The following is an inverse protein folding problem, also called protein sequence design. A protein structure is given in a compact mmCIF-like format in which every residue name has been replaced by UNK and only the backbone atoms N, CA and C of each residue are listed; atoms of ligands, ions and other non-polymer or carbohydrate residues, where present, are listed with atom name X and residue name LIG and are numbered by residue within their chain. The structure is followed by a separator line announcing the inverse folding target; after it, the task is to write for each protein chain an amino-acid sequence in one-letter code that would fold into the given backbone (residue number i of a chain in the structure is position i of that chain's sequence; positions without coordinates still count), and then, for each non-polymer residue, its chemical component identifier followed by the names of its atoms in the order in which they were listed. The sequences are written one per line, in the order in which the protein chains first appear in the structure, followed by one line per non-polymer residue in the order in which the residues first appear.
data_IF_975474634246
#
_entry.id   IF_975474634246
#
_cell.length_a   1.000
_cell.length_b   1.000
_cell.length_c   1.000
_cell.angle_alpha   90.00
_cell.angle_beta   90.00
_cell.angle_gamma   90.00
#
_symmetry.space_group_name_H-M   'P 1'
#
loop_
_entity.id
_entity.type
_entity.pdbx_description
1 polymer ?
#
# COMPACT_ATOMS: atom_id res chain seq x y z
N UNK A 1 9.97 19.97 -5.41
CA UNK A 1 10.67 20.12 -4.13
C UNK A 1 10.19 20.74 -3.70
N UNK A 2 9.76 20.33 -2.06
CA UNK A 2 9.04 20.95 -0.99
C UNK A 2 9.22 22.52 -0.56
N UNK A 3 8.26 23.54 -0.38
CA UNK A 3 9.02 24.41 0.22
C UNK A 3 9.83 24.63 1.58
N UNK A 4 9.74 23.85 2.25
CA UNK A 4 10.86 23.45 3.35
C UNK A 4 12.30 22.84 3.30
N UNK A 5 11.58 21.81 2.16
CA UNK A 5 13.47 21.51 1.73
C UNK A 5 14.16 22.98 1.06
N UNK A 6 13.41 23.57 0.23
CA UNK A 6 13.67 24.78 -0.76
C UNK A 6 14.41 25.62 0.75
N UNK A 7 13.56 26.09 1.67
CA UNK A 7 14.53 26.81 2.90
C UNK A 7 15.40 26.70 3.76
N UNK A 8 15.19 24.81 3.76
CA UNK A 8 16.50 24.20 4.67
C UNK A 8 18.10 24.06 3.66
N UNK A 9 17.86 24.11 2.01
CA UNK A 9 18.50 24.27 1.57
C UNK A 9 19.37 25.76 1.15
N UNK A 10 18.38 26.88 1.14
CA UNK A 10 18.53 28.05 1.27
C UNK A 10 19.60 28.95 2.57
N UNK A 11 19.32 27.91 4.04
CA UNK A 11 20.03 27.83 5.12
C UNK A 11 21.12 27.48 5.10
N UNK A 12 21.28 26.17 4.77
CA UNK A 12 22.74 25.38 4.33
C UNK A 12 23.90 25.75 3.57
N UNK A 13 23.49 26.63 2.19
CA UNK A 13 24.05 27.60 1.63
C UNK A 13 24.26 29.01 2.75
N UNK A 14 23.61 29.54 3.16
CA UNK A 14 23.76 31.03 3.56
C UNK A 14 24.85 30.56 4.86
N UNK A 15 24.90 29.31 5.58
CA UNK A 15 26.09 28.86 6.96
C UNK A 15 27.00 28.58 5.87
N UNK A 16 27.04 27.87 4.91
CA UNK A 16 28.37 27.90 3.98
C UNK A 16 29.34 29.08 3.85
N UNK A 17 28.24 29.97 3.39
CA UNK A 17 28.98 31.24 2.39
C UNK A 17 28.96 31.99 3.78
N UNK A 18 29.00 31.72 4.66
CA UNK A 18 28.97 32.77 6.34
C UNK A 18 30.34 32.45 6.80
N UNK A 19 30.58 30.45 7.06
CA UNK A 19 31.55 30.02 7.08
C UNK A 19 33.07 30.57 6.47
N UNK A 20 32.70 30.93 4.53
CA UNK A 20 33.84 30.55 3.66
C UNK A 20 33.99 29.47 3.35
N UNK A 21 33.71 28.25 3.84
CA UNK A 21 33.85 26.79 3.50
C UNK A 21 32.33 25.52 3.14
N UNK A 22 32.64 25.68 1.91
CA UNK A 22 31.85 24.67 1.23
C UNK A 22 32.48 23.49 1.05
N UNK A 23 31.81 22.25 1.97
CA UNK A 23 32.95 21.58 1.99
C UNK A 23 32.12 19.96 1.26
N UNK A 24 32.38 19.71 -0.10
CA UNK A 24 31.91 18.59 -0.81
C UNK A 24 32.18 17.32 -0.62
N UNK A 25 33.78 17.43 -0.19
CA UNK A 25 34.81 15.53 -0.64
C UNK A 25 33.88 14.76 0.62
N UNK A 26 33.47 15.04 1.76
CA UNK A 26 33.57 13.66 3.14
C UNK A 26 31.72 13.47 2.41
N UNK A 27 30.94 14.13 2.06
CA UNK A 27 29.65 13.11 1.74
C UNK A 27 30.15 12.50 0.19
N UNK A 28 30.36 13.05 -0.66
CA UNK A 28 31.33 12.57 -2.07
C UNK A 28 31.99 11.20 -2.17
N UNK A 29 32.43 11.15 -1.03
CA UNK A 29 33.18 9.91 -0.26
C UNK A 29 32.37 9.08 0.55
N UNK A 30 31.29 9.26 0.73
CA UNK A 30 30.38 8.38 1.46
C UNK A 30 29.78 7.26 0.73
N UNK A 31 29.87 6.12 0.94
CA UNK A 31 29.19 5.31 -0.10
C UNK A 31 27.45 4.74 0.31
N UNK A 32 27.11 5.60 1.00
CA UNK A 32 25.48 6.21 0.62
C UNK A 32 24.77 6.49 0.15
N UNK A 33 25.94 7.88 -0.16
CA UNK A 33 25.72 8.58 -0.94
C UNK A 33 25.77 8.09 -2.53
N UNK A 34 27.58 8.00 -2.75
CA UNK A 34 27.35 7.60 -3.78
C UNK A 34 26.77 6.48 -4.25
N UNK A 35 26.21 5.24 -3.88
CA UNK A 35 25.20 4.19 -4.01
C UNK A 35 24.30 5.09 -4.99
N UNK A 36 23.06 6.10 -4.44
CA UNK A 36 22.55 6.83 -4.21
C UNK A 36 22.68 7.50 -5.94
N UNK A 37 23.63 8.36 -5.92
CA UNK A 37 24.02 9.49 -6.79
C UNK A 37 24.47 8.52 -8.03
N UNK A 38 24.71 7.26 -8.30
CA UNK A 38 24.63 6.20 -9.45
C UNK A 38 23.24 6.40 -9.51
N UNK A 39 22.23 5.77 -8.88
CA UNK A 39 20.99 5.18 -9.58
C UNK A 39 20.67 6.61 -10.23
N UNK A 40 20.50 7.99 -9.38
CA UNK A 40 20.06 9.29 -9.94
C UNK A 40 20.78 9.56 -11.56
N UNK A 41 21.89 9.27 -11.45
CA UNK A 41 22.77 9.37 -12.59
C UNK A 41 22.38 8.26 -13.80
N UNK A 42 22.05 6.88 -13.47
CA UNK A 42 21.54 6.47 -14.79
C UNK A 42 20.23 6.64 -14.95
N UNK A 43 19.35 6.79 -14.04
CA UNK A 43 17.80 7.30 -14.13
C UNK A 43 17.91 8.71 -14.91
N UNK A 44 18.61 9.72 -15.45
CA UNK A 44 19.52 10.43 -16.11
C UNK A 44 19.63 10.38 -17.56
N UNK A 45 20.97 8.92 -17.19
CA UNK A 45 20.86 8.47 -18.38
C UNK A 45 19.55 8.36 -19.51
N UNK A 46 18.73 7.79 -18.99
CA UNK A 46 17.35 7.83 -19.89
C UNK A 46 17.26 8.44 -20.56
N UNK A 47 17.43 9.86 -20.75
CA UNK A 47 17.63 10.84 -21.65
C UNK A 47 17.87 10.81 -22.90
N UNK A 48 18.63 9.66 -22.95
CA UNK A 48 19.32 9.95 -24.25
C UNK A 48 18.91 7.97 -24.87
N UNK A 49 17.78 7.68 -24.29
CA UNK A 49 17.24 6.44 -24.94
C UNK A 49 16.00 6.99 -25.28
N UNK A 50 15.57 8.48 -25.30
CA UNK A 50 14.24 9.26 -25.96
C UNK A 50 12.96 9.05 -24.97
N UNK A 51 11.56 8.88 -25.86
CA UNK A 51 10.87 8.57 -24.88
C UNK A 51 10.16 10.34 -24.45
N UNK A 52 8.77 10.04 -23.06
CA UNK A 52 8.48 11.04 -23.29
C UNK A 52 9.01 11.74 -22.12
N UNK A 53 10.16 12.89 -22.64
CA UNK A 53 10.71 13.88 -21.90
C UNK A 53 10.47 14.71 -20.62
N UNK A 54 8.82 14.81 -20.49
CA UNK A 54 7.96 15.26 -19.18
C UNK A 54 8.25 14.29 -17.88
N UNK A 55 8.19 12.84 -18.42
CA UNK A 55 8.42 12.20 -17.04
C UNK A 55 9.64 11.93 -16.63
N UNK A 56 10.76 11.93 -17.55
CA UNK A 56 11.72 11.64 -17.55
C UNK A 56 11.93 12.85 -16.47
N UNK A 57 12.17 13.89 -16.53
CA UNK A 57 12.28 15.69 -15.98
C UNK A 57 11.13 15.78 -14.80
N UNK A 58 10.20 15.42 -14.68
CA UNK A 58 9.47 15.11 -13.16
C UNK A 58 10.55 14.17 -12.60
N UNK A 59 10.56 12.83 -13.26
CA UNK A 59 11.29 11.87 -11.93
C UNK A 59 12.97 12.50 -11.53
N UNK A 60 13.78 12.94 -12.64
CA UNK A 60 14.85 13.72 -11.56
C UNK A 60 14.19 14.79 -10.86
N UNK A 61 13.80 16.04 -11.25
CA UNK A 61 12.99 16.61 -10.19
C UNK A 61 12.31 16.40 -8.71
N UNK A 62 11.81 14.99 -8.68
CA UNK A 62 11.35 14.58 -7.98
C UNK A 62 12.41 13.78 -6.41
N UNK A 63 13.28 13.41 -7.60
CA UNK A 63 14.82 12.81 -6.65
C UNK A 63 15.38 13.66 -5.71
N UNK A 64 15.90 15.15 -6.74
CA UNK A 64 17.08 16.09 -6.82
C UNK A 64 17.31 16.52 -4.90
N UNK A 65 16.13 16.32 -3.98
CA UNK A 65 16.03 16.60 -2.44
C UNK A 65 17.22 15.47 -2.05
N UNK A 66 17.01 14.05 -2.31
CA UNK A 66 17.86 13.02 -2.02
C UNK A 66 19.84 13.40 -2.48
N UNK A 67 19.83 13.93 -3.57
CA UNK A 67 20.81 13.96 -4.08
C UNK A 67 21.49 15.70 -3.21
N UNK A 68 20.69 16.36 -2.99
CA UNK A 68 21.04 18.11 -2.85
C UNK A 68 21.07 17.93 -1.57
N UNK A 69 20.27 17.41 -0.65
CA UNK A 69 19.81 17.48 0.57
C UNK A 69 21.38 17.08 1.42
N UNK A 70 22.04 16.06 1.03
CA UNK A 70 23.21 15.65 1.92
C UNK A 70 24.05 16.25 1.68
N UNK A 71 24.26 16.94 0.56
CA UNK A 71 25.54 18.18 0.06
C UNK A 71 25.37 19.29 0.96
N UNK A 72 24.11 19.77 1.25
CA UNK A 72 24.46 20.87 1.46
C UNK A 72 23.94 20.94 2.78
N UNK A 73 23.41 20.16 3.88
CA UNK A 73 22.64 20.17 4.97
C UNK A 73 24.42 19.69 6.10
N UNK A 74 25.10 18.96 5.52
CA UNK A 74 26.71 18.41 6.27
C UNK A 74 27.23 20.05 6.87
N UNK A 75 27.06 21.01 5.86
CA UNK A 75 27.43 22.16 6.09
C UNK A 75 26.87 23.23 7.34
N UNK A 76 25.93 22.65 8.13
CA UNK A 76 25.17 22.77 8.90
C UNK A 76 26.22 22.82 9.58
N UNK A 77 25.72 23.79 10.84
CA UNK A 77 26.73 23.48 12.50
C UNK A 77 26.27 22.20 13.28
N UNK A 78 27.12 21.73 13.80
CA UNK A 78 26.32 20.04 14.40
C UNK A 78 25.76 20.16 15.62
N UNK A 79 24.49 19.78 15.19
CA UNK A 79 23.11 19.75 15.97
C UNK A 79 23.79 19.37 17.33
N UNK A 80 23.35 20.36 18.38
CA UNK A 80 23.11 20.31 20.09
C UNK A 80 22.11 19.02 20.11
N UNK A 81 22.18 18.40 21.16
CA UNK A 81 20.76 17.49 21.53
C UNK A 81 19.57 18.47 21.92
N UNK A 82 19.76 19.70 22.26
CA UNK A 82 18.37 20.27 21.85
C UNK A 82 17.78 20.79 20.83
N UNK A 83 18.55 21.28 20.05
CA UNK A 83 18.18 21.33 18.39
C UNK A 83 17.27 20.12 18.07
N UNK A 84 18.42 18.43 18.13
CA UNK A 84 17.74 17.57 17.78
C UNK A 84 16.62 17.28 18.05
N UNK A 85 16.13 17.15 20.11
CA UNK A 85 14.80 17.31 20.63
C UNK A 85 13.86 17.86 19.87
N UNK A 86 13.66 18.94 19.73
CA UNK A 86 12.98 20.06 19.04
C UNK A 86 12.43 19.58 17.57
N UNK A 87 13.41 18.84 16.60
CA UNK A 87 13.54 18.16 15.25
C UNK A 87 12.00 17.21 15.72
N UNK A 88 12.43 16.44 16.82
CA UNK A 88 11.76 15.06 17.26
C UNK A 88 10.26 15.52 17.78
N UNK A 89 10.09 16.45 18.11
CA UNK A 89 8.88 17.40 18.99
C UNK A 89 7.91 17.85 17.83
N UNK A 90 8.66 18.66 16.72
CA UNK A 90 8.16 19.08 15.47
C UNK A 90 7.05 17.46 14.99
N UNK A 91 7.94 16.86 14.61
CA UNK A 91 7.64 15.59 13.66
C UNK A 91 6.61 14.87 14.49
N UNK A 92 6.84 14.34 15.86
CA UNK A 92 5.58 13.75 16.38
C UNK A 92 4.36 14.77 16.75
N UNK A 93 4.77 16.04 16.67
CA UNK A 93 3.29 16.91 16.68
C UNK A 93 2.59 17.09 15.76
N UNK A 94 3.55 16.98 14.04
CA UNK A 94 2.92 17.04 12.87
C UNK A 94 2.06 15.94 12.68
N UNK A 95 2.47 14.88 12.59
CA UNK A 95 1.72 13.27 12.80
C UNK A 95 0.88 13.37 13.93
N UNK A 96 0.74 13.13 14.74
CA UNK A 96 -0.08 13.71 15.72
C UNK A 96 -1.34 14.18 15.54
N UNK A 97 -1.06 15.57 14.73
CA UNK A 97 -1.75 16.50 14.54
C UNK A 97 -2.55 16.04 13.08
N UNK A 98 -2.14 15.33 12.27
CA UNK A 98 -2.51 15.29 11.12
C UNK A 98 -3.54 13.57 11.13
N UNK A 99 -3.03 12.74 11.95
CA UNK A 99 -3.75 11.38 12.37
C UNK A 99 -4.89 11.96 13.09
N UNK A 100 -5.01 12.61 14.36
CA UNK A 100 -5.89 13.24 14.58
C UNK A 100 -7.34 13.78 13.52
N UNK A 101 -6.64 14.68 12.88
CA UNK A 101 -7.35 15.31 11.90
C UNK A 101 -8.35 14.20 10.86
N UNK A 102 -7.34 13.20 10.30
CA UNK A 102 -7.94 12.23 9.40
C UNK A 102 -9.14 11.38 10.74
N UNK A 103 -8.94 11.30 12.27
CA UNK A 103 -9.45 10.76 13.02
C UNK A 103 -11.03 10.87 12.70
N UNK A 104 -10.69 12.50 13.44
CA UNK A 104 -12.19 12.79 13.25
C UNK A 104 -12.84 12.97 12.08
N UNK A 105 -12.50 13.04 11.00
CA UNK A 105 -13.16 13.33 9.54
C UNK A 105 -13.54 11.98 9.44
N UNK A 106 -12.79 11.00 9.48
CA UNK A 106 -13.50 9.84 9.55
C UNK A 106 -14.47 9.47 10.37
N UNK A 107 -14.17 9.66 11.67
CA UNK A 107 -15.78 9.77 12.60
C UNK A 107 -16.78 10.25 12.48
N UNK A 108 -16.66 11.56 11.60
CA UNK A 108 -17.85 12.29 11.49
C UNK A 108 -18.86 11.83 10.10
N UNK A 109 -17.73 11.10 9.40
CA UNK A 109 -18.43 10.67 7.97
C UNK A 109 -18.34 9.70 8.03
N UNK A 110 -18.80 8.41 8.74
CA UNK A 110 -18.71 7.27 9.41
C UNK A 110 -20.44 6.92 9.18
N UNK A 111 -20.87 5.82 8.01
CA UNK A 111 -19.95 5.14 7.81
C UNK A 111 -19.14 5.70 6.01
N UNK A 112 -17.86 5.42 5.75
CA UNK A 112 -17.20 5.92 4.52
C UNK A 112 -17.00 4.97 4.10
N UNK A 113 -17.56 5.07 2.61
CA UNK A 113 -17.89 4.13 1.65
C UNK A 113 -16.25 4.05 1.17
N UNK A 114 -15.33 4.71 1.02
CA UNK A 114 -13.72 4.45 1.17
C UNK A 114 -13.07 4.64 2.46
N UNK A 115 -13.01 4.20 3.41
CA UNK A 115 -11.97 4.35 4.13
C UNK A 115 -10.56 4.80 4.37
N UNK A 116 -10.07 4.52 3.02
CA UNK A 116 -8.57 5.29 2.62
C UNK A 116 -8.94 6.35 2.34
N UNK A 117 -10.09 6.90 1.93
CA UNK A 117 -10.24 8.57 1.65
C UNK A 117 -9.82 9.21 2.73
N UNK A 118 -10.45 8.97 4.03
CA UNK A 118 -9.77 9.83 5.23
C UNK A 118 -8.68 9.73 5.82
N UNK A 119 -7.30 9.64 4.63
CA UNK A 119 -5.86 10.18 4.78
C UNK A 119 -5.87 11.14 3.94
N UNK A 120 -6.52 12.52 4.73
CA UNK A 120 -6.98 13.82 3.66
C UNK A 120 -5.46 14.43 3.34
N UNK A 121 -4.20 14.03 3.76
CA UNK A 121 -2.98 14.83 3.80
C UNK A 121 -1.89 14.20 2.52
N UNK A 122 -2.05 13.05 2.61
CA UNK A 122 -0.91 12.12 1.80
C UNK A 122 -1.84 10.71 1.73
N UNK A 123 -1.10 9.52 1.23
CA UNK A 123 -1.44 8.60 0.80
C UNK A 123 -1.67 7.60 2.06
N UNK A 124 -2.58 7.02 2.81
CA UNK A 124 -2.53 6.06 4.24
C UNK A 124 -1.41 5.27 3.89
N UNK A 125 -1.10 4.57 3.21
CA UNK A 125 0.83 3.96 3.04
C UNK A 125 1.62 4.98 3.35
N UNK A 126 1.99 6.38 2.81
CA UNK A 126 3.09 6.84 3.00
C UNK A 126 2.72 7.48 4.26
N UNK A 127 1.80 7.87 5.16
CA UNK A 127 1.43 8.38 6.18
C UNK A 127 1.96 7.28 7.47
N UNK A 128 1.59 6.11 6.83
CA UNK A 128 1.72 5.32 8.22
C UNK A 128 2.69 4.95 7.95
N UNK A 129 4.03 4.72 7.33
CA UNK A 129 5.51 4.61 7.30
C UNK A 129 5.95 6.19 7.96
N UNK A 130 5.67 7.14 8.12
CA UNK A 130 5.72 8.64 8.93
C UNK A 130 4.98 8.34 10.53
N UNK A 131 3.40 7.23 10.51
CA UNK A 131 3.23 7.24 12.00
C UNK A 131 4.17 6.23 12.86
N UNK A 132 4.10 5.13 11.64
CA UNK A 132 5.51 3.90 13.03
C UNK A 132 6.35 4.36 13.33
N UNK A 133 7.34 5.31 12.51
CA UNK A 133 8.55 5.85 12.81
C UNK A 133 8.20 7.36 14.34
N UNK A 134 7.36 7.59 13.81
CA UNK A 134 6.75 8.82 15.15
C UNK A 134 6.84 7.86 16.69
N UNK A 135 5.96 6.65 16.39
CA UNK A 135 5.89 6.05 17.05
C UNK A 135 7.16 5.52 17.84
N UNK A 136 8.17 4.99 17.13
CA UNK A 136 9.30 4.26 17.62
C UNK A 136 10.04 5.42 18.03
N UNK A 137 10.05 6.50 17.55
CA UNK A 137 11.28 7.22 17.67
C UNK A 137 10.17 8.05 19.59
N UNK A 138 9.10 7.83 19.82
CA UNK A 138 8.08 9.06 20.71
C UNK A 138 8.74 7.73 21.98
N UNK A 139 8.88 6.37 21.98
CA UNK A 139 8.73 5.79 22.71
C UNK A 139 10.48 5.07 22.98
N UNK A 140 11.39 5.27 21.55
CA UNK A 140 12.47 5.10 22.01
C UNK A 140 13.67 6.49 22.48
N UNK A 141 13.26 7.30 22.65
CA UNK A 141 13.61 8.51 22.76
C UNK A 141 13.74 9.46 24.42
N UNK A 142 14.05 8.80 25.78
CA UNK A 142 14.15 9.19 26.66
C UNK A 142 13.45 10.54 26.86
N UNK A 143 12.68 11.12 27.60
CA UNK A 143 12.41 12.64 27.81
C UNK A 143 12.40 13.59 26.85
N UNK A 144 12.12 13.20 25.86
CA UNK A 144 11.62 14.23 24.86
C UNK A 144 10.12 14.96 24.43
N UNK A 145 9.30 14.35 24.82
CA UNK A 145 8.04 14.73 25.64
C UNK A 145 7.73 13.33 26.61
N UNK A 146 6.63 14.10 27.27
CA UNK A 146 5.93 13.58 28.04
C UNK A 146 5.36 12.49 28.16
N UNK A 147 4.89 11.62 29.18
CA UNK A 147 4.48 10.35 29.07
C UNK A 147 2.97 10.51 28.44
N UNK A 148 2.27 11.62 29.27
CA UNK A 148 0.47 12.13 28.46
C UNK A 148 0.76 12.09 27.12
N UNK A 149 1.53 12.94 26.27
CA UNK A 149 1.77 12.82 25.04
C UNK A 149 2.17 11.80 23.97
N UNK A 150 2.73 11.36 25.03
CA UNK A 150 3.51 9.29 23.64
C UNK A 150 1.88 8.41 24.03
N UNK A 151 1.49 8.63 24.91
CA UNK A 151 -0.17 8.22 25.05
C UNK A 151 -0.88 8.18 23.88
N UNK A 152 -1.35 9.90 24.21
CA UNK A 152 -2.01 10.41 23.18
C UNK A 152 -2.06 10.34 21.71
N UNK A 153 -0.50 10.28 21.41
CA UNK A 153 -0.15 9.90 19.63
C UNK A 153 -0.20 8.69 19.54
N UNK A 154 0.22 7.72 20.79
CA UNK A 154 0.06 6.25 20.12
C UNK A 154 -1.57 6.23 19.63
N UNK A 155 -2.66 6.38 20.56
CA UNK A 155 -3.78 6.20 20.71
C UNK A 155 -4.35 6.92 19.65
N UNK A 156 -3.83 7.57 18.85
CA UNK A 156 -4.35 8.79 18.18
C UNK A 156 -3.83 8.25 16.41
N UNK A 157 -3.16 7.74 16.66
CA UNK A 157 -2.66 6.51 15.62
C UNK A 157 -2.57 5.49 15.23
N UNK A 158 -3.06 4.59 16.17
CA UNK A 158 -3.98 3.30 16.36
C UNK A 158 -5.62 3.44 15.53
N UNK A 159 -6.00 4.45 16.59
CA UNK A 159 -7.24 5.03 15.68
C UNK A 159 -7.18 5.11 14.39
N UNK A 160 -6.05 6.02 13.97
CA UNK A 160 -6.17 6.03 12.70
C UNK A 160 -5.73 5.23 11.54
N UNK A 161 -5.02 4.13 12.30
CA UNK A 161 -5.13 2.53 11.38
C UNK A 161 -6.28 1.97 11.13
N UNK A 162 -6.96 2.03 12.86
CA UNK A 162 -8.41 1.66 12.63
C UNK A 162 -9.25 1.73 11.51
N UNK A 163 -9.51 2.72 12.10
CA UNK A 163 -10.58 3.72 10.93
C UNK A 163 -10.45 4.45 9.40
N UNK A 164 -9.03 3.89 8.91
CA UNK A 164 -8.58 4.15 7.56
C UNK A 164 -8.45 2.68 7.19
N UNK A 165 -8.44 1.74 7.86
CA UNK A 165 -8.43 -0.03 7.49
C UNK A 165 -6.83 -0.26 6.90
N UNK A 166 -5.68 0.31 7.36
CA UNK A 166 -4.31 0.69 7.08
C UNK A 166 -3.68 -0.70 7.50
N UNK A 167 -3.84 -1.54 6.49
CA UNK A 167 -3.20 -3.20 6.62
C UNK A 167 -1.40 -2.95 6.69
N UNK A 168 -1.24 -1.86 5.91
CA UNK A 168 -0.01 -1.09 5.59
C UNK A 168 0.99 -1.26 7.25
N UNK A 169 0.07 0.02 7.32
CA UNK A 169 0.79 0.17 8.83
C UNK A 169 1.04 -0.16 9.92
N UNK A 170 -0.52 -1.59 9.73
CA UNK A 170 0.01 -2.68 10.88
C UNK A 170 0.96 -3.19 10.33
N UNK A 171 0.95 -4.06 9.55
CA UNK A 171 2.31 -4.71 8.83
C UNK A 171 4.02 -3.87 9.15
N UNK A 172 4.05 -2.76 8.55
CA UNK A 172 5.24 -2.06 9.04
C UNK A 172 6.00 -1.76 10.56
N UNK A 173 4.64 -1.76 11.50
CA UNK A 173 4.58 -1.66 13.25
C UNK A 173 4.76 -2.99 13.33
N UNK A 174 3.96 -4.11 13.12
CA UNK A 174 4.42 -5.64 13.46
C UNK A 174 5.87 -5.86 13.30
N UNK A 175 6.43 -5.72 11.49
CA UNK A 175 7.56 -6.30 11.47
C UNK A 175 8.67 -5.50 11.95
N UNK A 176 8.16 -4.13 12.25
CA UNK A 176 9.57 -3.52 13.20
C UNK A 176 9.25 -3.71 14.63
N UNK A 177 8.54 -4.22 15.20
CA UNK A 177 8.61 -4.88 16.51
C UNK A 177 9.13 -5.93 16.42
N UNK A 178 8.84 -7.15 15.94
CA UNK A 178 9.48 -7.96 15.42
C UNK A 178 11.08 -7.49 15.54
N UNK A 179 11.64 -6.82 14.64
CA UNK A 179 13.20 -6.51 14.36
C UNK A 179 14.43 -5.73 14.99
N UNK A 180 13.18 -5.23 16.47
CA UNK A 180 13.25 -4.63 17.50
C UNK A 180 13.91 -5.67 18.77
N UNK A 181 13.19 -6.67 18.62
CA UNK A 181 13.41 -7.47 19.66
C UNK A 181 14.05 -8.55 19.26
N UNK A 182 14.36 -8.87 17.98
CA UNK A 182 14.86 -9.86 17.25
C UNK A 182 16.28 -9.25 17.88
N UNK A 183 16.97 -8.22 17.74
CA UNK A 183 18.06 -7.38 18.01
C UNK A 183 18.56 -7.78 19.38
N UNK A 184 17.92 -7.87 20.40
CA UNK A 184 18.11 -7.60 21.72
C UNK A 184 18.94 -9.39 22.35
N UNK A 185 18.40 -9.96 21.95
CA UNK A 185 18.93 -11.57 22.57
C UNK A 185 18.83 -12.92 21.26
N UNK A 186 19.71 -13.78 21.63
CA UNK A 186 19.44 -14.63 21.09
C UNK A 186 18.29 -15.57 20.96
N UNK A 187 17.30 -15.42 22.77
CA UNK A 187 16.51 -16.46 23.07
C UNK A 187 15.19 -15.57 22.22
N UNK A 188 15.18 -14.22 22.18
CA UNK A 188 14.08 -13.29 21.66
C UNK A 188 13.94 -13.48 20.00
N UNK A 189 15.37 -13.68 19.32
CA UNK A 189 15.37 -14.62 18.13
C UNK A 189 14.43 -15.81 17.63
N UNK A 190 14.40 -16.39 18.66
CA UNK A 190 13.58 -17.92 18.58
C UNK A 190 12.48 -17.71 18.86
N UNK A 191 11.96 -16.69 19.67
CA UNK A 191 10.80 -16.28 19.78
C UNK A 191 10.12 -15.39 18.72
N UNK A 192 10.75 -14.76 17.85
CA UNK A 192 10.38 -13.94 16.67
C UNK A 192 10.14 -14.39 15.41
N UNK A 193 11.15 -15.92 15.21
CA UNK A 193 10.79 -16.64 15.04
C UNK A 193 9.31 -17.59 14.46
N UNK A 194 9.31 -18.06 16.10
CA UNK A 194 8.15 -18.48 16.56
C UNK A 194 7.07 -17.71 16.43
N UNK A 195 6.30 -16.71 16.59
CA UNK A 195 5.30 -16.00 16.52
C UNK A 195 5.58 -15.89 14.96
N UNK A 196 6.30 -14.93 13.76
CA UNK A 196 6.30 -15.18 12.74
C UNK A 196 6.03 -16.34 11.33
N UNK A 197 6.46 -17.52 12.39
CA UNK A 197 5.52 -18.62 11.92
C UNK A 197 4.63 -19.36 12.16
N UNK A 198 3.97 -18.95 13.35
CA UNK A 198 2.89 -19.08 14.06
C UNK A 198 1.94 -18.20 13.25
N UNK A 199 2.26 -16.99 13.02
CA UNK A 199 0.88 -15.89 11.97
C UNK A 199 0.88 -16.21 10.72
N UNK A 200 2.28 -16.85 9.82
CA UNK A 200 2.25 -17.30 8.75
C UNK A 200 1.31 -18.68 8.48
N UNK A 201 1.90 -19.60 9.58
CA UNK A 201 0.58 -21.04 9.48
C UNK A 201 -0.94 -20.59 9.66
N UNK A 202 -1.44 -19.64 10.62
CA UNK A 202 -2.30 -19.12 11.03
C UNK A 202 -3.34 -18.49 9.76
N UNK A 203 -2.54 -17.93 9.03
CA UNK A 203 -2.69 -17.19 8.06
C UNK A 203 -2.78 -18.27 6.56
N UNK A 204 -1.72 -19.05 6.46
CA UNK A 204 -1.78 -20.59 5.70
C UNK A 204 -3.10 -21.26 6.07
N UNK A 205 -3.39 -21.37 7.34
CA UNK A 205 -4.33 -22.23 7.72
C UNK A 205 -5.91 -21.66 7.31
N UNK A 206 -6.25 -20.47 7.81
CA UNK A 206 -7.21 -19.46 7.06
C UNK A 206 -7.36 -19.24 6.01
N UNK A 207 -6.38 -19.63 4.88
CA UNK A 207 -6.50 -19.56 3.34
C UNK A 207 -6.87 -21.14 2.98
N UNK A 208 -6.34 -22.24 3.40
CA UNK A 208 -7.09 -23.39 3.82
C UNK A 208 -8.32 -23.99 4.01
N UNK A 209 -8.69 -23.19 5.05
CA UNK A 209 -9.94 -23.33 5.62
C UNK A 209 -11.58 -22.69 4.56
N UNK A 210 -10.61 -21.59 3.38
CA UNK A 210 -11.96 -20.99 3.28
C UNK A 210 -11.77 -21.73 1.60
N UNK A 211 -10.80 -22.63 1.28
CA UNK A 211 -11.26 -23.77 0.03
C UNK A 211 -11.96 -24.86 0.26
N UNK A 212 -13.14 -24.57 0.93
CA UNK A 212 -13.92 -25.87 1.37
C UNK A 212 -14.52 -25.85 0.54
N UNK A 213 -15.65 -27.15 1.02
CA UNK A 213 -16.41 -28.02 -0.44
C UNK A 213 -17.46 -26.96 -0.78
N UNK A 214 -17.31 -27.15 -1.69
CA UNK A 214 -18.69 -26.44 -2.50
C UNK A 214 -19.56 -27.40 -2.48
N UNK A 215 -20.66 -26.85 -1.50
CA UNK A 215 -22.08 -27.39 -1.35
C UNK A 215 -22.22 -27.66 -2.73
N UNK A 216 -22.44 -28.54 -3.24
CA UNK A 216 -22.86 -28.82 -4.39
C UNK A 216 -24.84 -28.92 -4.63
N UNK A 217 -24.99 -27.65 -5.33
CA UNK A 217 -26.43 -27.26 -5.70
C UNK A 217 -26.60 -28.11 -7.40
N UNK A 218 -27.50 -29.03 -7.56
CA UNK A 218 -27.57 -29.22 -8.53
C UNK A 218 -28.05 -28.07 -10.01
N UNK A 219 -27.79 -28.05 -10.69
CA UNK A 219 -28.14 -27.03 -12.32
C UNK A 219 -29.35 -27.45 -12.45
N UNK A 220 -30.27 -26.85 -12.29
CA UNK A 220 -31.90 -26.82 -12.83
C UNK A 220 -31.93 -26.40 -14.22
N UNK A 221 -32.64 -27.16 -14.62
CA UNK A 221 -32.74 -26.91 -15.68
C UNK A 221 -34.03 -25.58 -16.80
N UNK A 222 -35.08 -25.21 -15.39
CA UNK A 222 -35.96 -24.11 -15.45
C UNK A 222 -36.54 -23.82 -14.06
N UNK A 223 -36.44 -22.54 -13.65
CA UNK A 223 -37.61 -22.42 -12.81
C UNK A 223 -38.95 -22.95 -12.52
N UNK A 224 -39.62 -22.72 -11.57
CA UNK A 224 -40.62 -23.11 -11.11
C UNK A 224 -41.94 -22.77 -11.84
N UNK A 225 -41.61 -21.51 -12.56
CA UNK A 225 -42.40 -20.57 -13.31
C UNK A 225 -42.18 -20.59 -14.65
N UNK A 226 -41.34 -21.84 -15.17
CA UNK A 226 -40.71 -22.05 -16.39
C UNK A 226 -39.94 -21.29 -17.08
N UNK A 227 -39.34 -20.37 -16.65
CA UNK A 227 -37.94 -19.48 -16.87
C UNK A 227 -36.77 -20.59 -17.13
N UNK A 228 -36.23 -20.69 -18.13
CA UNK A 228 -34.74 -21.41 -18.74
C UNK A 228 -33.86 -20.85 -17.61
N UNK A 229 -33.11 -21.25 -17.04
CA UNK A 229 -31.59 -20.92 -16.40
C UNK A 229 -30.96 -20.96 -17.22
N UNK A 230 -29.99 -19.67 -16.73
CA UNK A 230 -28.87 -19.35 -17.35
C UNK A 230 -27.74 -20.01 -16.20
N UNK A 231 -26.58 -20.47 -16.78
CA UNK A 231 -25.60 -21.21 -15.97
C UNK A 231 -24.31 -20.62 -16.76
N UNK A 232 -23.40 -20.22 -15.54
CA UNK A 232 -21.44 -20.44 -15.96
C UNK A 232 -20.64 -21.12 -15.38
N UNK A 233 -20.65 -22.52 -15.94
CA UNK A 233 -20.07 -23.82 -15.11
C UNK A 233 -18.87 -23.64 -15.26
N UNK A 234 -18.17 -22.69 -16.01
CA UNK A 234 -16.61 -22.26 -16.04
C UNK A 234 -16.52 -21.48 -14.56
N UNK A 235 -17.42 -20.64 -13.96
CA UNK A 235 -17.00 -19.81 -13.04
C UNK A 235 -17.53 -20.50 -11.85
N UNK A 236 -16.20 -20.29 -10.92
CA UNK A 236 -16.37 -21.70 -9.59
C UNK A 236 -16.18 -20.59 -8.73
N UNK A 237 -16.92 -19.61 -8.60
CA UNK A 237 -16.85 -18.47 -7.79
C UNK A 237 -17.90 -19.32 -6.56
N UNK A 238 -17.80 -18.71 -5.18
CA UNK A 238 -19.14 -19.40 -3.73
C UNK A 238 -19.04 -18.07 -3.10
N UNK A 239 -19.90 -17.88 -2.92
CA UNK A 239 -20.22 -17.50 -1.55
C UNK A 239 -21.04 -18.82 -0.54
N UNK A 240 -20.45 -18.41 0.90
CA UNK A 240 -20.64 -19.69 2.16
C UNK A 240 -20.90 -21.37 1.36
N UNK A 241 -19.82 -21.57 0.24
CA UNK A 241 -19.42 -22.79 -0.43
C UNK A 241 -20.75 -23.19 -1.24
N UNK A 242 -21.55 -22.24 -1.99
CA UNK A 242 -22.93 -21.85 -2.80
C UNK A 242 -22.09 -21.89 -4.19
N UNK A 243 -22.39 -22.04 -5.32
CA UNK A 243 -22.06 -21.19 -6.48
C UNK A 243 -22.78 -20.30 -6.95
N UNK A 244 -22.62 -18.94 -7.35
CA UNK A 244 -22.63 -17.87 -7.35
C UNK A 244 -23.63 -17.73 -8.70
N UNK A 245 -22.81 -18.04 -9.99
CA UNK A 245 -23.20 -17.89 -11.60
C UNK A 245 -24.28 -19.37 -11.63
N UNK A 246 -24.94 -19.93 -10.82
CA UNK A 246 -25.76 -21.00 -11.72
C UNK A 246 -27.19 -20.75 -10.90
N UNK A 247 -28.10 -21.27 -11.70
CA UNK A 247 -29.62 -21.47 -11.53
C UNK A 247 -30.21 -20.00 -11.35
N UNK A 248 -29.69 -18.96 -12.47
CA UNK A 248 -30.37 -17.67 -12.84
C UNK A 248 -31.29 -17.64 -13.50
N UNK A 249 -32.55 -16.88 -13.37
CA UNK A 249 -33.26 -17.01 -14.36
C UNK A 249 -33.69 -14.95 -14.15
N UNK A 250 -33.08 -14.38 -15.30
CA UNK A 250 -33.08 -13.08 -15.22
C UNK A 250 -34.23 -12.34 -15.31
N UNK A 251 -35.41 -12.78 -15.79
CA UNK A 251 -36.33 -12.05 -15.94
C UNK A 251 -37.29 -11.70 -14.99
N UNK A 252 -37.56 -13.43 -14.53
CA UNK A 252 -38.22 -14.11 -13.00
C UNK A 252 -37.61 -13.08 -11.65
N UNK A 253 -36.06 -12.65 -11.58
CA UNK A 253 -35.42 -12.05 -11.02
C UNK A 253 -35.98 -10.99 -10.62
N UNK A 254 -35.69 -10.14 -11.94
CA UNK A 254 -35.78 -8.93 -12.04
C UNK A 254 -37.26 -8.36 -11.50
N UNK A 255 -38.38 -8.80 -12.20
CA UNK A 255 -39.50 -8.98 -11.81
C UNK A 255 -40.09 -8.59 -10.84
N UNK A 256 -39.93 -10.08 -10.11
CA UNK A 256 -39.83 -10.11 -8.20
C UNK A 256 -39.29 -9.04 -7.60
N UNK A 257 -37.97 -8.89 -7.94
CA UNK A 257 -37.13 -8.18 -6.82
C UNK A 257 -38.00 -6.51 -7.03
N UNK A 258 -38.29 -6.21 -8.61
CA UNK A 258 -38.67 -4.90 -8.68
C UNK A 258 -40.02 -4.63 -8.48
N UNK A 259 -41.11 -5.77 -8.09
CA UNK A 259 -42.10 -5.54 -7.35
C UNK A 259 -42.14 -5.80 -5.81
N UNK A 260 -40.77 -6.26 -5.35
CA UNK A 260 -40.88 -6.19 -3.91
C UNK A 260 -40.23 -5.17 -3.44
N UNK A 261 -39.66 -4.47 -4.39
CA UNK A 261 -38.61 -3.08 -3.57
C UNK A 261 -38.71 -2.17 -4.49
N UNK A 262 -39.51 -1.73 -5.27
CA UNK A 262 -39.81 -1.04 -6.51
C UNK A 262 -38.46 -0.21 -7.02
N UNK A 263 -37.35 -1.15 -6.17
CA UNK A 263 -35.60 -0.72 -7.08
C UNK A 263 -35.31 -1.16 -8.49
N UNK A 264 -35.17 -0.97 -9.74
CA UNK A 264 -34.61 -1.31 -10.28
C UNK A 264 -32.95 -2.04 -10.19
N UNK A 265 -32.78 -3.29 -10.86
CA UNK A 265 -31.44 -4.04 -10.63
C UNK A 265 -30.32 -3.49 -11.51
N UNK A 266 -30.40 -2.69 -11.96
CA UNK A 266 -29.37 -1.65 -12.69
C UNK A 266 -28.98 -0.32 -12.13
N UNK A 267 -29.97 -0.50 -10.88
CA UNK A 267 -29.30 0.66 -10.20
C UNK A 267 -28.53 0.37 -9.39
N UNK A 268 -27.61 1.44 -8.84
CA UNK A 268 -26.92 1.08 -7.63
C UNK A 268 -26.99 1.47 -5.95
N UNK A 269 -26.63 0.08 -5.32
CA UNK A 269 -26.43 0.08 -3.92
C UNK A 269 -25.65 0.84 -2.85
N UNK A 270 -25.87 1.20 -1.68
CA UNK A 270 -25.33 2.06 -1.45
C UNK A 270 -23.76 2.14 -1.10
N UNK A 271 -23.31 1.30 -1.76
CA UNK A 271 -21.43 0.76 -1.82
C UNK A 271 -21.25 1.43 -3.39
N UNK A 272 -22.56 2.07 -4.20
CA UNK A 272 -21.96 2.12 -5.75
C UNK A 272 -21.56 1.13 -6.68
N UNK A 273 -22.38 -0.66 -5.95
CA UNK A 273 -21.62 -1.76 -6.83
C UNK A 273 -23.71 -1.87 -7.66
N UNK A 274 -23.71 -2.60 -8.52
CA UNK A 274 -25.27 -2.67 -9.13
C UNK A 274 -25.71 -3.53 -8.30
N UNK A 275 -27.02 -3.45 -8.01
CA UNK A 275 -27.88 -4.21 -6.96
C UNK A 275 -28.17 -5.84 -7.81
N UNK A 276 -28.07 -5.65 -9.10
CA UNK A 276 -27.75 -6.91 -9.49
C UNK A 276 -26.88 -7.64 -9.17
N UNK A 277 -25.58 -7.79 -8.91
CA UNK A 277 -24.55 -8.38 -8.56
C UNK A 277 -25.13 -8.37 -7.11
N UNK A 278 -24.79 -7.60 -5.97
CA UNK A 278 -25.06 -7.61 -4.56
C UNK A 278 -26.03 -8.72 -4.69
N UNK A 279 -27.22 -8.81 -5.13
CA UNK A 279 -28.47 -9.92 -5.05
C UNK A 279 -28.40 -10.97 -5.17
N UNK A 280 -27.09 -11.41 -6.60
CA UNK A 280 -27.03 -12.51 -6.95
C UNK A 280 -26.05 -13.30 -6.15
N UNK A 281 -25.32 -12.41 -5.29
CA UNK A 281 -24.01 -13.27 -4.40
C UNK A 281 -24.74 -13.14 -3.09
N UNK A 282 -25.53 -12.54 -2.36
CA UNK A 282 -26.70 -12.77 -1.22
C UNK A 282 -27.64 -13.75 -1.53
N UNK A 283 -28.08 -13.97 -2.81
CA UNK A 283 -29.13 -15.38 -2.58
C UNK A 283 -28.03 -16.51 -3.00
N UNK A 284 -26.98 -16.57 -3.23
CA UNK A 284 -26.07 -17.66 -3.35
C UNK A 284 -25.47 -17.89 -1.98
N UNK A 285 -25.22 -16.74 -1.15
CA UNK A 285 -24.64 -16.99 0.22
C UNK A 285 -26.21 -17.53 1.44
N UNK A 286 -27.21 -17.63 0.86
CA UNK A 286 -27.88 -18.19 1.56
C UNK A 286 -28.71 -19.83 1.11
N UNK A 287 -28.29 -19.90 -0.49
CA UNK A 287 -28.21 -21.25 -1.06
C UNK A 287 -29.75 -21.16 -1.68
N UNK A 288 -29.83 -19.95 -1.92
CA UNK A 288 -31.21 -19.73 -2.97
C UNK A 288 -31.07 -19.67 -4.31
N UNK A 289 -32.14 -20.10 -5.11
CA UNK A 289 -31.95 -19.67 -6.02
C UNK A 289 -31.82 -18.11 -6.32
N UNK A 290 -31.65 -18.14 -8.23
CA UNK A 290 -31.86 -16.52 -8.57
C UNK A 290 -32.48 -16.12 -9.04
N UNK A 291 -34.04 -16.47 -8.81
CA UNK A 291 -35.26 -16.37 -9.60
C UNK A 291 -36.57 -15.57 -8.42
N UNK A 292 -37.87 -15.77 -8.47
CA UNK A 292 -38.64 -15.37 -8.07
C UNK A 292 -39.14 -15.94 -6.78
N UNK A 293 -38.63 -17.37 -6.61
CA UNK A 293 -39.09 -18.04 -5.31
C UNK A 293 -37.66 -17.61 -4.45
N UNK A 294 -36.93 -17.75 -4.90
CA UNK A 294 -35.31 -17.11 -3.98
C UNK A 294 -35.86 -15.66 -3.88
N UNK A 295 -36.25 -15.12 -4.22
CA UNK A 295 -36.86 -13.56 -4.08
C UNK A 295 -37.77 -13.37 -2.95
N UNK A 296 -38.56 -14.34 -3.09
CA UNK A 296 -40.02 -14.56 -2.12
C UNK A 296 -39.41 -14.91 -0.39
N UNK A 297 -38.17 -15.91 -0.44
CA UNK A 297 -37.28 -16.38 0.95
C UNK A 297 -36.75 -15.39 1.73
N UNK A 298 -36.32 -14.52 1.06
CA UNK A 298 -35.37 -13.36 1.31
C UNK A 298 -36.83 -12.47 2.81
N UNK A 299 -36.46 -12.13 3.54
CA UNK A 299 -36.55 -11.11 4.60
C UNK A 299 -36.73 -9.83 4.51
N UNK A 300 -37.53 -8.70 5.27
CA UNK A 300 -37.41 -7.57 4.81
C UNK A 300 -34.99 -6.97 5.46
N UNK A 301 -35.58 -7.58 6.13
CA UNK A 301 -33.94 -7.41 6.87
C UNK A 301 -32.85 -7.84 5.87
N UNK A 302 -32.80 -9.07 4.70
CA UNK A 302 -32.42 -9.11 3.76
C UNK A 302 -32.30 -8.20 2.91
N UNK A 303 -33.40 -7.88 2.42
CA UNK A 303 -33.49 -6.98 0.91
C UNK A 303 -33.19 -5.70 2.12
N UNK A 304 -32.68 -4.68 2.83
CA UNK A 304 -32.54 -3.94 3.39
C UNK A 304 -30.99 -3.99 3.60
N UNK A 305 -30.62 -5.15 3.55
CA UNK A 305 -28.83 -5.68 3.73
C UNK A 305 -28.10 -5.86 2.23
N UNK A 306 -29.34 -5.97 1.23
CA UNK A 306 -28.87 -5.89 -0.08
C UNK A 306 -28.85 -4.72 -0.85
N UNK A 307 -29.31 -3.56 -0.33
CA UNK A 307 -29.51 -2.69 -0.65
C UNK A 307 -28.20 -1.75 0.08
N UNK A 308 -28.29 -1.85 1.06
CA UNK A 308 -27.25 -1.38 1.86
C UNK A 308 -25.77 -2.02 1.67
N UNK A 309 -25.51 -2.77 0.35
CA UNK A 309 -24.51 -3.33 -0.84
C UNK A 309 -23.74 -4.74 0.29
N UNK A 310 -24.40 -5.24 1.10
CA UNK A 310 -23.61 -6.52 1.70
C UNK A 310 -24.16 -7.75 0.71
N UNK A 311 -23.08 -8.12 0.50
CA UNK A 311 -23.15 -9.42 -0.32
C UNK A 311 -23.07 -10.75 -0.13
N UNK A 312 -22.89 -10.75 1.14
CA UNK A 312 -22.86 -12.52 2.22
C UNK A 312 -23.97 -12.23 3.27
N UNK A 313 -25.29 -12.91 3.71
CA UNK A 313 -26.24 -12.66 4.64
C UNK A 313 -25.13 -12.92 6.17
N UNK A 314 -23.92 -13.27 6.11
CA UNK A 314 -23.35 -13.26 7.27
C UNK A 314 -22.40 -11.77 7.68
N UNK A 315 -22.32 -11.15 6.82
CA UNK A 315 -21.98 -9.84 6.25
C UNK A 315 -21.84 -8.57 7.34
N UNK A 316 -23.32 -8.24 7.70
CA UNK A 316 -23.49 -7.52 9.00
C UNK A 316 -23.00 -7.70 10.16
N UNK A 317 -22.78 -9.34 10.57
CA UNK A 317 -21.98 -9.76 11.92
C UNK A 317 -20.28 -9.97 11.74
N UNK A 318 -19.69 -9.56 10.41
CA UNK A 318 -18.52 -9.59 10.35
C UNK A 318 -17.50 -8.36 10.79
N UNK A 319 -16.67 -8.84 11.41
CA UNK A 319 -15.57 -8.14 11.83
C UNK A 319 -15.12 -7.28 10.61
N UNK A 320 -14.38 -6.05 10.49
CA UNK A 320 -13.80 -5.52 9.84
C UNK A 320 -12.71 -6.12 9.39
N UNK A 321 -11.58 -7.34 9.69
CA UNK A 321 -10.82 -8.51 9.21
C UNK A 321 -11.79 -9.35 8.84
N UNK A 322 -12.44 -9.78 9.33
CA UNK A 322 -13.22 -10.87 8.41
C UNK A 322 -13.65 -10.59 6.87
N UNK A 323 -14.56 -9.48 6.71
CA UNK A 323 -15.05 -8.55 5.72
C UNK A 323 -14.16 -8.50 4.64
N UNK A 324 -12.61 -7.83 5.21
CA UNK A 324 -11.25 -8.23 4.35
C UNK A 324 -11.10 -9.32 3.69
N UNK A 325 -10.80 -10.40 4.94
CA UNK A 325 -10.97 -11.82 4.21
C UNK A 325 -11.54 -12.39 3.28
N UNK A 326 -12.59 -12.56 3.84
CA UNK A 326 -13.92 -12.69 2.58
C UNK A 326 -13.48 -12.01 1.28
N UNK A 327 -13.40 -10.85 1.44
CA UNK A 327 -13.44 -10.34 -0.07
C UNK A 327 -11.57 -10.48 -0.68
N UNK A 328 -10.68 -10.62 0.00
CA UNK A 328 -9.48 -11.41 -0.48
C UNK A 328 -9.81 -12.73 -1.22
N UNK A 329 -10.64 -13.29 -0.26
CA UNK A 329 -10.79 -15.02 -1.10
C UNK A 329 -11.75 -15.04 -2.22
N UNK A 330 -12.47 -13.94 -2.30
CA UNK A 330 -13.72 -14.26 -3.48
C UNK A 330 -12.29 -13.39 -4.38
N UNK A 331 -11.88 -12.42 -4.16
CA UNK A 331 -11.28 -12.10 -5.21
C UNK A 331 -9.78 -13.08 -5.93
N UNK A 332 -9.76 -14.24 -4.66
CA UNK A 332 -8.32 -15.60 -5.32
C UNK A 332 -9.80 -15.99 -6.26
N UNK A 333 -10.92 -16.37 -5.99
CA UNK A 333 -11.55 -17.45 -6.75
C UNK A 333 -11.61 -16.86 -8.00
N UNK A 334 -12.12 -15.33 -8.03
CA UNK A 334 -12.26 -14.75 -9.54
C UNK A 334 -11.01 -14.63 -10.23
N UNK A 335 -9.81 -14.06 -9.39
CA UNK A 335 -8.76 -14.23 -10.64
C UNK A 335 -8.61 -15.80 -11.11
N UNK A 336 -8.64 -17.04 -10.22
CA UNK A 336 -8.46 -18.51 -10.72
C UNK A 336 -9.56 -18.76 -11.43
N UNK A 337 -10.55 -17.96 -11.78
CA UNK A 337 -11.58 -18.27 -13.06
C UNK A 337 -11.58 -17.59 -14.19
N UNK A 338 -10.23 -17.18 -13.90
CA UNK A 338 -9.46 -16.06 -15.16
C UNK A 338 -10.79 -15.13 -15.97
N UNK A 339 -11.24 -14.41 -14.85
CA UNK A 339 -11.86 -13.49 -14.92
C UNK A 339 -11.55 -12.00 -14.84
N UNK A 340 -11.72 -11.00 -15.18
CA UNK A 340 -10.90 -9.42 -15.14
C UNK A 340 -10.43 -9.22 -13.91
N UNK A 341 -9.30 -9.27 -13.21
CA UNK A 341 -8.71 -8.94 -12.39
C UNK A 341 -8.80 -7.66 -11.31
N UNK A 342 -9.49 -6.58 -12.84
CA UNK A 342 -9.69 -5.10 -12.67
C UNK A 342 -10.71 -4.71 -11.14
N UNK A 343 -10.49 -3.90 -10.01
CA UNK A 343 -11.49 -3.71 -8.68
C UNK A 343 -10.59 -4.72 -7.89
N UNK A 344 -10.08 -5.84 -8.25
CA UNK A 344 -9.16 -6.61 -7.10
C UNK A 344 -7.95 -6.07 -6.47
N UNK A 345 -7.76 -5.31 -5.64
CA UNK A 345 -6.13 -4.88 -5.94
C UNK A 345 -5.26 -6.06 -5.00
N UNK A 346 -5.42 -6.98 -4.78
CA UNK A 346 -4.33 -7.76 -4.65
C UNK A 346 -4.14 -8.51 -5.89
N UNK A 347 -4.94 -9.22 -6.51
CA UNK A 347 -4.69 -9.80 -7.75
C UNK A 347 -4.13 -8.93 -9.22
N UNK A 348 -4.47 -7.53 -8.45
CA UNK A 348 -4.04 -6.89 -9.82
C UNK A 348 -2.80 -6.18 -9.79
N UNK A 349 -1.94 -6.60 -9.04
CA UNK A 349 -0.52 -6.62 -8.34
C UNK A 349 0.18 -7.77 -9.15
N UNK A 350 -0.46 -9.34 -8.89
CA UNK A 350 0.05 -10.17 -9.68
C UNK A 350 0.10 -9.55 -11.27
N UNK A 351 -0.68 -8.79 -11.87
CA UNK A 351 -0.59 -8.65 -13.38
C UNK A 351 0.13 -7.21 -13.96
N UNK A 352 0.68 -6.72 -12.75
CA UNK A 352 1.30 -5.82 -12.53
C UNK A 352 2.71 -6.40 -12.44
N UNK A 353 3.23 -7.17 -11.80
CA UNK A 353 4.53 -8.52 -11.38
C UNK A 353 4.52 -8.68 -12.92
N UNK A 354 3.58 -9.39 -13.36
CA UNK A 354 3.82 -10.05 -14.88
C UNK A 354 4.19 -9.17 -15.99
N UNK A 355 3.46 -7.97 -16.00
CA UNK A 355 4.07 -6.97 -17.26
C UNK A 355 5.52 -6.47 -16.58
N UNK A 356 5.70 -6.45 -15.28
CA UNK A 356 7.13 -6.16 -15.08
C UNK A 356 8.05 -7.08 -15.53
N UNK A 357 7.94 -8.19 -15.00
CA UNK A 357 8.67 -9.42 -15.13
C UNK A 357 9.02 -9.17 -16.95
N UNK A 358 7.94 -9.33 -17.84
CA UNK A 358 8.23 -9.45 -19.51
C UNK A 358 8.81 -8.22 -19.85
N UNK A 359 8.76 -6.75 -19.27
CA UNK A 359 9.81 -5.61 -19.63
C UNK A 359 11.10 -6.02 -19.29
N UNK A 360 11.27 -6.45 -17.71
CA UNK A 360 12.55 -6.71 -17.62
C UNK A 360 13.69 -7.83 -18.50
N UNK A 361 12.81 -9.54 -18.81
CA UNK A 361 13.35 -10.09 -19.17
C UNK A 361 13.74 -9.58 -20.88
N UNK A 362 13.10 -8.39 -21.39
CA UNK A 362 13.69 -7.79 -22.77
C UNK A 362 14.98 -7.01 -22.61
N UNK A 363 14.59 -6.16 -21.43
CA UNK A 363 15.61 -4.92 -20.99
C UNK A 363 16.39 -4.76 -19.56
N UNK A 364 16.99 -6.42 -19.41
CA UNK A 364 17.75 -6.55 -18.63
C UNK A 364 18.83 -5.31 -18.17
N UNK A 365 19.51 -5.05 -19.10
CA UNK A 365 20.75 -4.33 -18.69
C UNK A 365 21.16 -3.52 -18.09
N UNK A 366 20.28 -2.67 -19.28
CA UNK A 366 20.02 -1.19 -19.31
C UNK A 366 18.64 -0.36 -18.93
N UNK A 367 17.57 -1.62 -18.54
CA UNK A 367 16.05 -1.25 -19.15
C UNK A 367 15.61 -0.15 -20.41
N UNK A 368 14.25 0.62 -20.12
CA UNK A 368 14.00 1.09 -20.89
C UNK A 368 14.19 2.33 -21.18
N UNK A 369 14.92 3.07 -20.34
CA UNK A 369 15.05 4.40 -20.00
C UNK A 369 13.48 5.28 -19.54
N UNK A 370 13.52 5.93 -18.51
CA UNK A 370 12.40 6.85 -17.85
C UNK A 370 11.14 6.99 -18.45
N UNK A 371 11.71 7.88 -19.74
CA UNK A 371 10.92 8.25 -20.42
C UNK A 371 9.39 7.63 -21.36
N UNK A 372 10.19 5.73 -21.66
CA UNK A 372 9.30 5.07 -21.96
C UNK A 372 8.77 4.02 -20.82
N UNK A 373 8.55 4.15 -20.29
CA UNK A 373 8.34 3.43 -18.91
C UNK A 373 6.55 2.58 -18.96
N UNK A 374 6.21 3.86 -19.31
CA UNK A 374 4.85 4.05 -19.54
C UNK A 374 4.11 3.25 -20.46
N UNK A 375 5.25 3.82 -22.02
CA UNK A 375 4.82 2.56 -23.12
C UNK A 375 4.85 1.18 -22.86
N UNK A 376 6.68 1.18 -22.33
CA UNK A 376 7.11 -0.35 -22.01
C UNK A 376 5.83 -1.28 -21.46
N UNK A 377 5.24 -0.30 -20.08
CA UNK A 377 3.92 -1.27 -19.91
C UNK A 377 2.78 -1.69 -20.51
N UNK A 378 2.76 -0.37 -21.03
CA UNK A 378 0.87 -0.42 -22.33
C UNK A 378 1.52 -1.67 -22.96
N UNK A 379 2.37 -2.06 -23.67
CA UNK A 379 2.86 -3.28 -24.43
C UNK A 379 2.95 -3.99 -23.95
N UNK A 380 3.85 -4.13 -22.69
CA UNK A 380 3.66 -5.47 -22.17
C UNK A 380 2.10 -5.93 -20.94
N UNK A 381 0.89 -5.28 -20.97
CA UNK A 381 -0.45 -5.15 -20.41
C UNK A 381 -0.88 -6.31 -21.55
N UNK A 382 -0.81 -6.01 -23.04
CA UNK A 382 -1.70 -6.08 -24.05
C UNK A 382 -0.81 -7.59 -23.93
N UNK A 383 0.33 -8.19 -23.76
CA UNK A 383 1.07 -9.25 -23.98
C UNK A 383 0.38 -10.34 -22.61
N UNK A 384 -0.07 -9.68 -21.71
CA UNK A 384 0.21 -10.43 -20.50
C UNK A 384 -0.23 -10.21 -19.91
N UNK A 385 -1.87 -9.31 -20.23
CA UNK A 385 -3.11 -9.43 -19.19
C UNK A 385 -3.83 -8.59 -19.91
N UNK A 386 -4.30 -9.03 -21.07
CA UNK A 386 -5.27 -8.40 -22.09
C UNK A 386 -6.74 -7.80 -21.53
N UNK A 387 -7.06 -8.57 -20.11
CA UNK A 387 -8.27 -8.52 -19.46
C UNK A 387 -7.96 -7.21 -18.84
N UNK A 388 -7.41 -6.87 -18.07
CA UNK A 388 -7.13 -5.96 -17.35
C UNK A 388 -7.36 -4.66 -17.93
N UNK A 389 -8.48 -4.07 -17.22
CA UNK A 389 -8.98 -2.35 -17.84
C UNK A 389 -7.67 -2.10 -17.76
N UNK A 390 -7.68 -0.96 -18.69
CA UNK A 390 -6.50 0.36 -18.96
C UNK A 390 -6.50 1.08 -17.94
N UNK A 391 -7.51 1.61 -17.55
CA UNK A 391 -7.83 2.84 -16.50
C UNK A 391 -7.12 1.95 -14.93
N UNK A 392 -6.84 0.76 -14.82
CA UNK A 392 -6.04 -0.13 -13.59
C UNK A 392 -4.78 -0.22 -14.08
N UNK A 393 -4.25 0.15 -15.76
CA UNK A 393 -2.72 -0.57 -15.25
C UNK A 393 -1.93 0.28 -14.93
N UNK A 394 -1.18 -0.10 -13.99
CA UNK A 394 -0.03 1.10 -13.25
C UNK A 394 1.11 0.13 -13.25
N UNK A 395 2.14 1.06 -12.97
CA UNK A 395 3.45 0.44 -12.12
C UNK A 395 3.27 -0.33 -11.52
N UNK A 396 4.57 -1.33 -11.27
CA UNK A 396 4.57 -2.42 -10.24
C UNK A 396 4.62 -2.14 -8.67
N UNK A 397 4.33 -1.00 -8.32
CA UNK A 397 4.43 -1.10 -6.84
C UNK A 397 5.59 -1.52 -6.13
N UNK A 398 6.68 -1.49 -6.38
CA UNK A 398 7.45 -1.37 -6.35
C UNK A 398 9.33 -1.00 -6.90
N UNK A 399 9.46 -0.07 -5.93
CA UNK A 399 10.68 1.16 -6.72
C UNK A 399 11.86 -0.07 -6.95
N UNK A 400 12.61 -1.00 -6.47
CA UNK A 400 13.52 -1.89 -7.03
C UNK A 400 12.99 -2.18 -8.36
N UNK A 401 12.01 -2.92 -8.49
CA UNK A 401 11.92 -3.08 -9.97
C UNK A 401 11.61 -1.46 -10.94
N UNK A 402 10.69 -0.83 -10.27
CA UNK A 402 10.77 0.39 -11.19
C UNK A 402 12.44 1.01 -11.47
N UNK A 403 13.07 1.16 -10.64
CA UNK A 403 14.62 1.16 -11.47
C UNK A 403 15.30 0.37 -12.56
N UNK A 404 15.03 -1.16 -12.36
CA UNK A 404 15.42 -2.05 -12.55
C UNK A 404 14.88 -1.51 -14.26
N UNK A 405 13.60 -1.53 -14.02
CA UNK A 405 12.79 -1.56 -15.39
C UNK A 405 13.18 0.28 -16.16
N UNK A 406 13.69 1.34 -15.34
CA UNK A 406 13.65 2.45 -15.83
C UNK A 406 15.19 2.46 -16.26
N UNK A 407 16.20 1.85 -15.25
CA UNK A 407 17.65 2.06 -15.68
C UNK A 407 18.58 1.04 -15.94
N UNK A 408 17.63 0.12 -15.57
CA UNK A 408 18.65 -2.03 -15.73
C UNK A 408 19.21 -2.40 -14.33
N UNK A 409 19.82 -3.46 -14.77
CA UNK A 409 20.60 -3.76 -13.60
C UNK A 409 20.96 -3.16 -12.47
N UNK A 410 21.98 -2.45 -13.29
CA UNK A 410 23.13 -1.31 -12.15
C UNK A 410 22.29 -0.57 -11.51
N UNK A 411 21.23 0.14 -11.86
CA UNK A 411 20.64 0.84 -11.32
C UNK A 411 19.86 0.41 -9.74
N UNK A 412 18.97 -1.50 -10.26
CA UNK A 412 18.98 -2.10 -8.40
C UNK A 412 20.09 -2.10 -8.11
N UNK A 413 21.23 -2.63 -8.75
CA UNK A 413 22.29 -2.95 -7.78
C UNK A 413 22.46 -2.09 -6.41
N UNK A 414 22.92 -0.91 -7.11
CA UNK A 414 23.37 0.62 -6.83
C UNK A 414 22.38 1.04 -5.67
N UNK A 415 20.60 0.67 -5.74
CA UNK A 415 19.82 0.82 -4.83
C UNK A 415 19.61 0.01 -3.66
N UNK A 416 20.32 -1.15 -4.03
CA UNK A 416 20.64 -2.36 -2.72
C UNK A 416 21.83 -2.00 -1.83
N UNK A 417 23.00 -1.66 -3.06
CA UNK A 417 23.75 -1.58 -2.55
C UNK A 417 23.53 -0.18 -1.35
N UNK A 418 22.37 1.24 -1.93
CA UNK A 418 22.17 1.94 -0.96
C UNK A 418 21.60 1.70 0.70
N UNK A 419 20.56 0.82 -0.05
CA UNK A 419 20.07 0.55 1.84
C UNK A 419 21.35 -0.38 2.26
N UNK A 420 22.13 -1.34 1.66
CA UNK A 420 23.09 -2.01 2.64
C UNK A 420 23.97 -0.94 3.14
N UNK A 421 24.47 -0.30 2.80
CA UNK A 421 25.35 0.95 3.53
C UNK A 421 24.56 1.84 4.60
N UNK A 422 23.33 1.61 4.42
CA UNK A 422 22.42 2.65 5.23
C UNK A 422 22.57 1.29 6.71
N UNK A 423 21.92 0.56 6.22
CA UNK A 423 21.76 -1.03 7.03
C UNK A 423 22.89 -0.98 8.09
N UNK A 424 24.43 -1.07 7.58
CA UNK A 424 25.48 -1.41 8.17
C UNK A 424 25.76 -0.11 9.18
N UNK A 425 25.26 1.11 9.05
CA UNK A 425 25.58 2.62 9.69
C UNK A 425 24.87 2.17 10.62
N UNK A 426 23.12 2.15 10.76
CA UNK A 426 22.60 2.17 11.07
C UNK A 426 22.28 1.05 12.40
N UNK A 427 22.38 -0.21 12.21
CA UNK A 427 22.78 -0.89 13.37
C UNK A 427 23.23 -0.66 14.72
N UNK A 428 23.74 0.64 14.64
CA UNK A 428 24.68 1.32 16.03
C UNK A 428 23.38 2.13 16.45
N UNK A 429 22.06 2.43 15.75
CA UNK A 429 21.33 3.49 16.00
C UNK A 429 19.91 2.91 15.95
N UNK A 430 19.08 2.50 17.09
CA UNK A 430 17.83 1.69 16.71
C UNK A 430 16.94 2.37 15.78
N UNK A 431 17.14 3.84 16.28
CA UNK A 431 16.15 4.69 15.33
C UNK A 431 16.67 4.93 13.83
N UNK A 432 17.93 4.60 13.89
CA UNK A 432 18.12 5.05 12.31
C UNK A 432 18.42 3.16 11.33
N UNK A 433 18.04 2.37 12.61
CA UNK A 433 17.88 1.14 12.29
C UNK A 433 16.56 1.01 11.59
N UNK A 434 15.43 1.47 12.82
CA UNK A 434 13.98 1.56 12.23
C UNK A 434 13.84 2.12 11.01
N UNK A 435 14.05 3.71 11.21
CA UNK A 435 14.13 4.39 9.39
C UNK A 435 14.35 3.41 8.07
N UNK A 436 15.46 2.74 8.22
CA UNK A 436 16.04 2.24 7.13
C UNK A 436 15.24 0.80 6.80
N UNK A 437 14.41 0.35 8.31
CA UNK A 437 13.62 -0.96 7.90
C UNK A 437 12.41 -0.61 7.21
N UNK A 438 12.01 0.46 7.86
CA UNK A 438 10.35 1.19 7.26
C UNK A 438 10.55 1.67 5.41
N UNK A 439 11.86 2.13 5.34
CA UNK A 439 12.20 2.80 4.19
C UNK A 439 12.28 1.91 3.00
N UNK A 440 12.85 0.30 3.40
CA UNK A 440 13.29 -0.77 2.90
C UNK A 440 11.73 -1.03 2.44
N UNK A 441 10.95 -1.64 3.33
CA UNK A 441 9.59 -2.35 3.26
C UNK A 441 8.74 -1.04 2.63
N UNK A 442 8.94 0.22 2.32
CA UNK A 442 8.06 1.09 1.97
C UNK A 442 8.49 0.85 0.42
N UNK A 443 9.93 0.44 0.01
CA UNK A 443 9.97 0.29 -1.70
C UNK A 443 9.74 -0.95 -2.00
N UNK A 444 9.61 -1.55 -1.39
CA UNK A 444 9.43 -3.16 -1.64
C UNK A 444 7.39 -3.28 -1.71
N UNK A 445 6.87 -2.45 -1.44
CA UNK A 445 5.56 -2.53 -1.74
C UNK A 445 5.05 -1.22 -2.89
N UNK A 446 5.56 -0.38 -2.43
CA UNK A 446 5.27 1.14 -3.38
C UNK A 446 6.53 1.70 -3.84
N UNK A 447 6.34 2.73 -5.01
CA UNK A 447 7.07 3.43 -5.75
C UNK A 447 7.09 4.90 -4.89
N UNK A 448 7.44 4.37 -3.54
CA UNK A 448 7.98 5.56 -2.70
C UNK A 448 8.44 6.96 -2.95
N UNK A 449 9.70 6.55 -4.24
CA UNK A 449 10.23 7.40 -4.42
C UNK A 449 10.05 8.55 -5.48
N UNK A 450 8.93 8.09 -6.32
CA UNK A 450 8.03 8.28 -7.10
C UNK A 450 7.20 9.84 -6.72
N UNK A 451 7.32 9.60 -5.35
CA UNK A 451 6.15 10.86 -4.78
C UNK A 451 6.98 11.74 -4.01
N UNK A 452 6.52 13.23 -4.06
CA UNK A 452 6.88 14.33 -2.98
C UNK A 452 7.41 13.71 -2.17
N UNK A 453 5.80 13.21 -1.22
CA UNK A 453 6.14 13.08 0.33
C UNK A 453 7.12 11.97 1.03
N UNK A 454 6.94 10.89 -0.25
CA UNK A 454 8.02 9.79 -0.04
C UNK A 454 9.60 10.20 0.05
N UNK A 455 9.77 11.06 -1.15
CA UNK A 455 11.52 11.14 -1.36
C UNK A 455 11.84 12.67 -0.47
N UNK A 456 10.89 13.39 0.30
CA UNK A 456 10.89 14.36 1.39
C UNK A 456 10.64 13.77 2.85
N UNK A 457 10.27 12.36 2.72
CA UNK A 457 10.49 11.66 4.15
C UNK A 457 12.01 11.09 4.19
N UNK A 458 12.36 10.14 2.51
CA UNK A 458 13.95 9.65 2.58
C UNK A 458 14.70 10.56 2.60
N UNK A 459 14.96 11.95 2.20
CA UNK A 459 15.65 12.57 1.99
C UNK A 459 15.46 13.63 3.35
N UNK A 460 15.15 14.09 4.02
CA UNK A 460 15.33 14.59 5.69
C UNK A 460 16.12 13.38 6.20
N UNK A 461 15.09 12.18 6.48
CA UNK A 461 15.29 11.29 7.13
C UNK A 461 17.33 10.85 6.89
N UNK A 462 17.48 10.32 6.14
CA UNK A 462 18.48 9.78 5.92
C UNK A 462 19.98 10.78 5.72
N UNK A 463 19.38 12.01 5.09
CA UNK A 463 20.17 12.84 6.01
C UNK A 463 20.54 13.30 7.24
N UNK A 464 19.04 13.34 8.07
CA UNK A 464 19.53 13.24 9.07
C UNK A 464 20.13 11.84 10.12
N UNK A 465 19.99 11.30 9.64
CA UNK A 465 20.52 10.09 10.50
C UNK A 465 22.46 10.16 10.14
N UNK A 466 22.68 10.28 9.13
CA UNK A 466 24.07 9.49 7.88
C UNK A 466 24.36 11.18 7.78
N UNK A 467 24.11 11.97 7.63
CA UNK A 467 24.65 13.29 6.96
C UNK A 467 25.38 14.40 8.11
N UNK A 468 24.08 14.43 8.71
CA UNK A 468 23.89 15.75 9.60
C UNK A 468 25.28 15.67 10.59
N UNK A 469 26.12 16.74 10.79
CA UNK A 469 27.31 16.64 11.66
C UNK A 469 26.37 16.90 12.92
N UNK A 470 26.72 15.57 14.37
CA UNK A 470 26.59 16.02 15.05
C UNK A 470 27.37 16.29 16.61
N UNK A 471 27.37 17.07 17.48
CA UNK A 471 28.43 17.54 18.10
C UNK A 471 28.76 16.08 19.44
N UNK A 472 29.89 15.29 18.82
CA UNK A 472 30.78 14.72 20.02
C UNK A 472 30.38 15.34 21.20
N UNK A 473 29.67 14.48 22.96
CA UNK A 473 29.32 14.74 23.76
C UNK A 473 30.81 14.48 24.40
#
# INVERSE_FOLDING_TARGET
MSVAMFFLLLVAVATAVEKKTFVLLPVLKNPIYLSFLVVWFLVLLGVFRGGENNLLWKEIKTLLPLVLAPLFLQNLNPLSKSEESVIWKVFFSAVGISAFVCVVYAAVKYPLPEPRSASLFISHIRFSLMAVLALVGAWGLPNIISLPFKIALSVVVFLFFFFVGTLTGWGFLIVLIILLFASKSKRNKFIVLGTTLTLASTLLFFLSKNTGSTNFQPEQIQSSRGEKYIHQPTNFQTENGNRIFINIAPVELNSAWVARTNHPLLQKDSRGQLVQTTLIRYLASKGLTKDADGIQQLSDTDVSNILAGNTNCNEPHWSALEKRWHQIVFEYQTYKSGENPSGHSVFQRLEYYKAAKFIIQQNLLFGVGQGNVKQAYHEAYIKTSPNLDEKVQHAVHNQFLSYWIAAGVLALLNFLLYFFFMWKVACKNTLALAFVVLAFLSCLTEDTLTTQPGVAFFAFFSTFFFFLPKKEN
#
